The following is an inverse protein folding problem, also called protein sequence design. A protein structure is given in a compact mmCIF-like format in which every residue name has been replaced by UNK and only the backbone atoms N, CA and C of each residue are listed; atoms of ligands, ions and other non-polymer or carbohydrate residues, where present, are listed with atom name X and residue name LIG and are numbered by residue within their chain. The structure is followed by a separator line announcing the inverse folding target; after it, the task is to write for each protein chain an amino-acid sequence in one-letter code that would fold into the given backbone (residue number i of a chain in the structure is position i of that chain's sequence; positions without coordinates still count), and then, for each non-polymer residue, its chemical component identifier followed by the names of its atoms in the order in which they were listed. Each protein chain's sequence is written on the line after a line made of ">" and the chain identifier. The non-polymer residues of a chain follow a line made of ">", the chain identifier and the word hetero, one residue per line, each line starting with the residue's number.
data_IF_375744184560
#
_entry.id   IF_375744184560
#
_cell.length_a   1.000
_cell.length_b   1.000
_cell.length_c   1.000
_cell.angle_alpha   90.00
_cell.angle_beta   90.00
_cell.angle_gamma   90.00
#
_symmetry.space_group_name_H-M   'P 1'
#
loop_
_entity.id
_entity.type
_entity.pdbx_description
1 polymer ?
#
# COMPACT_ATOMS: atom_id res chain seq x y z
N UNK A 1 -25.21 17.00 18.06
CA UNK A 1 -25.56 16.25 18.99
C UNK A 1 -25.31 14.19 18.20
N UNK A 2 -24.20 14.13 18.36
CA UNK A 2 -23.29 13.23 17.30
C UNK A 2 -23.85 11.67 17.80
N UNK A 3 -24.97 11.04 16.77
CA UNK A 3 -25.61 9.83 16.87
C UNK A 3 -24.42 8.93 15.97
N UNK A 4 -23.30 9.47 15.88
CA UNK A 4 -22.51 8.15 15.17
C UNK A 4 -21.25 6.87 16.06
N UNK A 5 -22.00 7.27 17.19
CA UNK A 5 -20.84 6.38 18.42
C UNK A 5 -21.68 4.93 18.75
N UNK A 6 -22.79 5.11 18.12
CA UNK A 6 -24.05 3.77 19.09
C UNK A 6 -24.01 2.51 18.43
N UNK A 7 -22.95 2.73 17.21
CA UNK A 7 -22.87 1.18 16.36
C UNK A 7 -22.35 0.08 17.81
N UNK A 8 -23.64 -1.01 17.54
CA UNK A 8 -22.81 -2.31 18.03
C UNK A 8 -21.18 -2.86 18.06
N UNK A 9 -20.84 -2.41 16.73
CA UNK A 9 -19.53 -2.86 16.27
C UNK A 9 -18.20 -1.86 17.06
N UNK A 10 -18.50 -0.79 17.64
CA UNK A 10 -17.63 0.14 18.08
C UNK A 10 -17.05 -0.89 19.24
N UNK A 11 -17.54 -1.53 19.83
CA UNK A 11 -16.78 -2.07 21.23
C UNK A 11 -15.84 -3.21 20.75
N UNK A 12 -15.14 -3.49 19.63
CA UNK A 12 -14.85 -4.80 19.20
C UNK A 12 -13.43 -4.31 18.22
N UNK A 13 -12.96 -3.22 18.60
CA UNK A 13 -11.70 -2.56 17.54
C UNK A 13 -10.69 -3.34 17.69
N UNK A 14 -10.84 -4.37 18.47
CA UNK A 14 -9.93 -5.21 19.20
C UNK A 14 -9.49 -6.40 17.74
N UNK A 15 -10.48 -6.51 16.93
CA UNK A 15 -10.19 -7.46 15.43
C UNK A 15 -9.32 -6.39 14.28
N UNK A 16 -9.63 -5.37 14.68
CA UNK A 16 -8.84 -4.38 13.93
C UNK A 16 -7.23 -3.76 14.56
N UNK A 17 -7.17 -4.50 15.88
CA UNK A 17 -5.65 -3.97 16.29
C UNK A 17 -4.54 -4.95 15.97
N UNK A 18 -4.46 -4.54 14.55
CA UNK A 18 -3.10 -4.97 13.73
C UNK A 18 -2.64 -3.19 14.68
N UNK A 19 -1.13 -4.09 15.00
CA UNK A 19 -0.08 -2.60 15.49
C UNK A 19 0.17 -2.01 13.78
N UNK A 20 -0.05 -0.57 13.76
CA UNK A 20 0.36 0.31 12.59
C UNK A 20 1.41 0.80 12.97
N UNK A 21 2.50 0.16 12.36
CA UNK A 21 3.44 0.83 12.04
C UNK A 21 3.96 1.73 11.36
N UNK A 22 4.94 2.46 11.01
CA UNK A 22 5.64 3.39 10.47
C UNK A 22 7.16 3.14 10.01
N UNK A 23 7.33 3.29 8.94
CA UNK A 23 9.03 2.51 8.41
C UNK A 23 9.04 4.05 7.69
N UNK A 24 10.78 4.23 7.90
CA UNK A 24 10.93 5.55 7.10
C UNK A 24 12.02 5.32 6.02
N UNK A 25 12.27 5.43 4.84
CA UNK A 25 12.78 4.85 3.65
C UNK A 25 13.66 6.30 3.06
N UNK A 26 14.49 5.91 2.20
CA UNK A 26 15.72 6.49 1.29
C UNK A 26 14.28 7.50 0.57
N UNK A 27 13.37 6.82 -0.20
CA UNK A 27 12.39 7.26 -1.09
C UNK A 27 11.10 7.72 -0.36
N UNK A 28 11.32 8.02 0.73
CA UNK A 28 9.67 8.32 1.88
C UNK A 28 9.59 7.28 2.68
N UNK A 29 8.27 6.66 2.81
CA UNK A 29 7.90 6.03 4.30
C UNK A 29 6.58 5.04 3.51
N UNK A 30 7.00 3.65 4.57
CA UNK A 30 5.54 3.38 4.23
C UNK A 30 4.91 3.14 5.85
N UNK A 31 3.46 3.13 5.62
CA UNK A 31 2.50 2.85 7.04
C UNK A 31 2.27 0.94 7.05
N UNK A 32 2.43 0.32 7.07
CA UNK A 32 2.07 -1.12 7.13
C UNK A 32 1.56 -0.94 8.35
N UNK A 33 -0.45 -1.33 7.93
CA UNK A 33 -1.27 -1.13 8.39
C UNK A 33 -2.32 -2.57 8.62
N UNK A 34 -1.61 -3.41 7.99
CA UNK A 34 -2.50 -5.05 7.89
C UNK A 34 -1.04 -6.05 7.60
N UNK A 35 -0.81 -7.44 9.17
CA UNK A 35 0.14 -7.69 8.14
C UNK A 35 -0.48 -8.97 9.05
N UNK A 36 -0.61 -10.29 7.81
CA UNK A 36 -1.03 -11.41 8.91
C UNK A 36 -0.52 -12.40 7.73
N UNK A 37 -0.48 -13.91 8.00
CA UNK A 37 -0.24 -14.73 7.28
C UNK A 37 -0.85 -14.75 6.17
N UNK A 38 -1.79 -14.21 5.78
CA UNK A 38 -2.59 -13.95 4.44
C UNK A 38 -2.14 -13.09 3.32
N UNK A 39 -2.20 -12.01 4.21
CA UNK A 39 -1.72 -10.47 3.37
C UNK A 39 -1.10 -9.51 4.60
N UNK A 40 -0.39 -8.66 3.10
CA UNK A 40 0.20 -6.92 4.24
C UNK A 40 -0.96 -6.04 3.56
N UNK A 41 -1.49 -5.05 4.60
CA UNK A 41 -1.61 -3.89 3.66
C UNK A 41 -0.60 -3.19 4.07
N UNK A 42 -0.27 -2.14 3.28
CA UNK A 42 0.48 -0.91 3.06
C UNK A 42 0.17 0.21 2.52
N UNK A 43 0.32 1.55 2.99
CA UNK A 43 0.45 2.92 2.20
C UNK A 43 1.82 3.60 2.37
N UNK A 44 2.25 3.24 1.17
CA UNK A 44 3.27 3.93 0.41
C UNK A 44 3.06 5.38 0.33
N UNK A 45 4.16 5.88 0.70
CA UNK A 45 4.31 7.57 0.28
C UNK A 45 5.40 7.78 -0.24
N UNK A 46 5.52 8.09 -1.31
CA UNK A 46 7.17 8.22 -2.42
C UNK A 46 7.24 9.61 -2.72
N UNK A 47 8.36 10.21 -1.98
CA UNK A 47 8.43 11.90 -2.40
C UNK A 47 8.69 12.12 -4.01
N UNK A 48 8.86 12.93 -4.80
CA UNK A 48 8.88 13.32 -5.86
C UNK A 48 10.36 13.49 -6.28
N UNK A 49 10.33 12.43 -7.17
CA UNK A 49 12.06 11.77 -8.28
C UNK A 49 12.56 11.02 -7.59
N UNK A 50 11.76 10.40 -6.27
CA UNK A 50 11.89 9.11 -5.87
C UNK A 50 11.98 7.84 -5.99
N UNK A 51 11.78 6.83 -5.97
CA UNK A 51 11.64 5.38 -6.28
C UNK A 51 11.83 4.35 -5.81
N UNK A 52 11.15 3.03 -5.08
CA UNK A 52 11.37 1.74 -4.65
C UNK A 52 12.33 1.14 -5.81
N UNK A 53 12.51 0.13 -5.07
CA UNK A 53 13.47 -1.19 -5.82
C UNK A 53 12.20 -2.13 -6.52
N UNK A 54 12.54 -2.71 -7.79
CA UNK A 54 11.71 -3.23 -8.31
C UNK A 54 11.74 -4.53 -7.32
N UNK A 55 9.88 -4.72 -7.72
CA UNK A 55 9.57 -5.62 -6.33
C UNK A 55 9.55 -7.49 -7.28
N UNK A 56 10.05 -8.10 -6.73
CA UNK A 56 9.73 -9.46 -7.44
C UNK A 56 8.92 -10.41 -6.74
N UNK A 57 8.06 -10.89 -6.46
CA UNK A 57 6.98 -12.01 -5.77
C UNK A 57 6.80 -13.15 -6.18
N UNK A 58 7.49 -14.37 -5.60
CA UNK A 58 7.23 -15.58 -5.98
C UNK A 58 5.31 -16.20 -5.56
N UNK A 59 4.99 -15.50 -4.84
CA UNK A 59 4.21 -16.52 -3.92
C UNK A 59 2.98 -15.51 -3.16
N UNK A 60 3.08 -13.93 -3.96
CA UNK A 60 2.19 -13.22 -2.85
C UNK A 60 2.06 -12.46 -4.47
N UNK A 61 0.68 -11.84 -4.77
CA UNK A 61 -0.08 -10.97 -5.59
C UNK A 61 0.20 -9.85 -5.09
N UNK A 62 0.72 -9.23 -5.77
CA UNK A 62 0.62 -7.55 -5.46
C UNK A 62 -0.95 -6.52 -5.90
N UNK A 63 -2.14 -5.65 -5.53
CA UNK A 63 -2.07 -5.20 -5.94
C UNK A 63 -2.17 -3.66 -5.28
N UNK A 64 -1.56 -2.56 -6.48
CA UNK A 64 -1.73 -1.32 -6.16
C UNK A 64 -2.82 -0.35 -6.51
N UNK A 65 -2.92 0.65 -5.90
CA UNK A 65 -3.94 1.76 -6.03
C UNK A 65 -3.32 2.97 -5.53
N UNK A 66 -3.51 3.84 -6.88
CA UNK A 66 -2.93 5.55 -6.44
C UNK A 66 -3.62 6.34 -5.88
N UNK A 67 -3.87 6.67 -4.73
CA UNK A 67 -4.69 7.33 -4.10
C UNK A 67 -4.27 9.01 -4.26
N UNK A 68 -3.11 8.78 -4.77
CA UNK A 68 -3.06 11.00 -5.17
C UNK A 68 -1.55 10.63 -5.42
N UNK A 69 -1.33 11.86 -6.38
CA UNK A 69 0.22 11.83 -7.28
C UNK A 69 0.18 11.39 -8.63
N UNK A 70 0.96 11.44 -9.14
CA UNK A 70 1.63 10.61 -10.31
C UNK A 70 2.99 9.63 -10.55
N UNK A 71 2.64 8.57 -10.77
CA UNK A 71 3.67 7.72 -10.90
C UNK A 71 3.95 7.21 -12.02
N UNK A 72 5.38 7.12 -12.32
CA UNK A 72 6.00 5.68 -13.36
C UNK A 72 5.45 4.03 -13.03
N UNK A 73 5.32 3.53 -13.52
CA UNK A 73 5.27 2.20 -12.91
C UNK A 73 5.12 1.09 -14.04
N UNK A 74 6.42 0.16 -13.55
CA UNK A 74 7.30 -0.81 -13.90
C UNK A 74 7.01 -2.04 -14.12
N UNK A 75 6.32 -2.46 -14.57
CA UNK A 75 5.83 -4.12 -14.56
C UNK A 75 5.87 -5.02 -15.72
N UNK A 76 6.40 -5.97 -15.42
CA UNK A 76 6.82 -7.27 -16.54
C UNK A 76 6.74 -8.99 -15.85
N UNK A 77 7.20 -10.11 -16.59
CA UNK A 77 7.37 -11.01 -16.49
C UNK A 77 8.84 -11.16 -15.80
N UNK A 78 9.11 -12.25 -15.04
CA UNK A 78 10.29 -12.55 -14.25
C UNK A 78 11.39 -12.66 -15.19
N UNK A 79 12.50 -11.83 -15.49
CA UNK A 79 13.59 -12.09 -16.45
C UNK A 79 12.86 -11.38 -17.84
N UNK A 80 11.62 -11.12 -18.03
CA UNK A 80 11.41 -10.51 -19.06
C UNK A 80 11.72 -9.02 -19.36
N UNK A 81 11.04 -8.42 -20.58
CA UNK A 81 11.49 -7.09 -20.31
C UNK A 81 9.89 -6.59 -19.51
N UNK A 82 10.37 -5.15 -19.46
CA UNK A 82 9.40 -4.28 -18.08
C UNK A 82 8.22 -3.39 -19.36
N UNK A 83 7.11 -3.52 -19.09
CA UNK A 83 6.29 -2.16 -19.36
C UNK A 83 6.35 -1.03 -18.59
N UNK A 84 5.99 -0.18 -18.96
CA UNK A 84 5.80 1.23 -18.12
C UNK A 84 5.11 2.27 -18.74
N UNK A 85 4.30 2.13 -17.91
CA UNK A 85 3.40 3.03 -17.60
C UNK A 85 2.74 4.33 -16.79
N UNK A 86 2.58 5.26 -17.20
CA UNK A 86 2.24 6.48 -16.41
C UNK A 86 0.84 6.42 -15.65
N UNK A 87 0.68 6.17 -13.97
CA UNK A 87 -0.56 6.15 -13.52
C UNK A 87 -1.02 7.14 -12.84
N UNK A 88 -1.77 7.84 -12.73
CA UNK A 88 -3.09 8.57 -12.10
C UNK A 88 -3.81 8.28 -11.51
N UNK A 89 -3.85 8.78 -10.25
CA UNK A 89 -5.11 8.71 -9.08
C UNK A 89 -6.70 8.06 -9.71
N UNK A 90 -6.67 7.11 -8.71
CA UNK A 90 -8.25 6.08 -8.90
C UNK A 90 -7.39 5.14 -10.07
N UNK A 91 -6.51 4.96 -10.41
CA UNK A 91 -5.94 3.91 -10.89
C UNK A 91 -5.02 2.64 -10.63
N UNK A 92 -4.49 1.91 -10.71
CA UNK A 92 -3.90 0.52 -10.57
C UNK A 92 -3.78 -0.77 -11.10
#
# INVERSE_FOLDING_TARGET
>A
MSHFLDSPNLEDLDRFAVKVRRVEKPWGYEIVYGLTDRYCGKLLFVRKGEQLSLQFHRRKDEVVYLHQGRIEMEIGDPGGPLDVEVVGPGHG
#
